data_IF_955366552491
#
_entry.id   IF_955366552491
#
_cell.length_a   1.000
_cell.length_b   1.000
_cell.length_c   1.000
_cell.angle_alpha   90.00
_cell.angle_beta   90.00
_cell.angle_gamma   90.00
#
_symmetry.space_group_name_H-M   'P 1'
#
loop_
_entity.id
_entity.type
_entity.pdbx_description
1 polymer ?
#
# COMPACT_ATOMS: atom_id res chain seq x y z
N UNK A 1 -7.61 -17.74 -11.25
CA UNK A 1 -5.73 -17.49 -10.93
C UNK A 1 -5.44 -18.82 -10.16
N UNK A 2 -5.63 -18.57 -8.96
CA UNK A 2 -5.16 -19.43 -7.82
C UNK A 2 -5.01 -20.79 -8.42
N UNK A 3 -5.96 -21.66 -8.93
CA UNK A 3 -5.80 -22.86 -9.31
C UNK A 3 -4.80 -23.38 -10.12
N UNK A 4 -4.91 -22.17 -11.02
CA UNK A 4 -3.80 -21.93 -12.20
C UNK A 4 -2.37 -21.83 -11.73
N UNK A 5 -2.16 -21.07 -10.71
CA UNK A 5 -0.67 -20.72 -10.17
C UNK A 5 -0.07 -22.02 -9.43
N UNK A 6 -1.09 -23.03 -8.70
CA UNK A 6 -1.12 -24.23 -8.16
C UNK A 6 -0.55 -25.70 -9.39
N UNK A 7 -1.05 -25.29 -10.40
CA UNK A 7 -0.68 -26.40 -11.28
C UNK A 7 0.41 -25.97 -11.85
N UNK A 8 0.67 -24.90 -12.33
CA UNK A 8 1.69 -24.59 -13.05
C UNK A 8 3.45 -24.81 -11.68
N UNK A 9 3.00 -24.39 -10.19
CA UNK A 9 3.72 -24.49 -9.25
C UNK A 9 3.88 -26.09 -9.30
N UNK A 10 3.25 -26.74 -9.27
CA UNK A 10 3.10 -28.39 -8.87
C UNK A 10 3.96 -28.71 -10.44
N UNK A 11 3.43 -28.50 -11.60
CA UNK A 11 4.44 -28.78 -12.49
C UNK A 11 5.92 -28.33 -12.87
N UNK A 12 6.13 -26.69 -11.86
CA UNK A 12 8.05 -26.35 -12.00
C UNK A 12 8.60 -27.57 -10.87
N UNK A 13 7.70 -28.06 -9.79
CA UNK A 13 8.39 -28.53 -8.39
C UNK A 13 8.66 -30.06 -9.26
N UNK A 14 8.33 -30.54 -9.98
CA UNK A 14 8.90 -32.00 -11.10
C UNK A 14 9.77 -31.69 -11.89
N UNK A 15 10.84 -30.80 -11.83
CA UNK A 15 11.37 -30.45 -12.86
C UNK A 15 12.87 -30.15 -12.25
N UNK A 16 13.89 -30.46 -12.77
CA UNK A 16 15.79 -30.35 -12.57
C UNK A 16 15.46 -28.96 -12.43
N UNK A 17 15.42 -27.88 -11.31
CA UNK A 17 16.00 -27.17 -11.14
C UNK A 17 17.77 -26.79 -10.50
N UNK A 18 17.63 -25.58 -10.38
CA UNK A 18 19.50 -24.93 -10.06
C UNK A 18 19.70 -25.70 -8.78
N UNK A 19 20.65 -26.30 -8.27
CA UNK A 19 21.63 -26.39 -7.23
C UNK A 19 22.46 -25.61 -6.76
N UNK A 20 22.50 -24.99 -6.02
CA UNK A 20 24.08 -24.43 -5.92
C UNK A 20 25.24 -25.18 -5.15
N UNK A 21 24.54 -26.14 -4.49
CA UNK A 21 25.52 -27.15 -3.85
C UNK A 21 26.39 -27.97 -4.80
N UNK A 22 25.72 -28.64 -5.73
CA UNK A 22 25.96 -29.44 -6.78
C UNK A 22 26.66 -28.79 -7.95
N UNK A 23 26.15 -27.44 -8.15
CA UNK A 23 26.65 -26.88 -9.61
C UNK A 23 25.87 -27.21 -10.53
N UNK A 24 24.96 -27.83 -10.03
CA UNK A 24 23.54 -27.79 -11.19
C UNK A 24 22.95 -26.96 -11.70
N UNK A 25 23.13 -27.12 -13.29
CA UNK A 25 22.64 -26.39 -14.11
C UNK A 25 20.79 -26.72 -14.00
N UNK A 26 20.08 -25.54 -13.95
CA UNK A 26 18.46 -25.73 -14.30
C UNK A 26 18.44 -26.28 -16.11
N UNK A 27 17.64 -27.53 -16.03
CA UNK A 27 17.19 -27.80 -17.07
C UNK A 27 15.97 -26.86 -17.77
N UNK A 28 16.15 -27.16 -19.01
CA UNK A 28 15.07 -26.21 -20.63
C UNK A 28 13.97 -26.46 -20.16
N UNK A 29 13.70 -27.29 -19.71
CA UNK A 29 12.24 -27.29 -19.08
C UNK A 29 11.58 -26.57 -17.80
N UNK A 30 13.12 -26.90 -16.90
CA UNK A 30 12.59 -26.06 -15.51
C UNK A 30 12.38 -24.28 -16.03
N UNK A 31 13.38 -23.95 -17.24
CA UNK A 31 13.44 -22.79 -17.43
C UNK A 31 12.42 -22.00 -17.74
N UNK A 32 11.45 -23.15 -18.80
CA UNK A 32 10.29 -22.84 -19.58
C UNK A 32 8.94 -22.72 -18.47
N UNK A 33 9.48 -23.48 -17.49
CA UNK A 33 8.28 -23.92 -16.87
C UNK A 33 7.86 -22.27 -15.64
N UNK A 34 9.45 -22.01 -15.20
CA UNK A 34 9.60 -20.76 -14.06
C UNK A 34 9.10 -19.37 -14.61
N UNK A 35 9.26 -19.89 -16.30
CA UNK A 35 9.00 -18.07 -17.12
C UNK A 35 7.55 -18.51 -17.20
N UNK A 36 6.60 -19.68 -17.37
CA UNK A 36 5.05 -20.00 -17.43
C UNK A 36 4.32 -19.58 -16.20
N UNK A 37 5.20 -19.63 -14.89
CA UNK A 37 5.43 -19.57 -13.73
C UNK A 37 4.85 -18.03 -13.17
N UNK A 38 6.09 -17.10 -13.73
CA UNK A 38 6.35 -15.89 -13.69
C UNK A 38 5.32 -15.21 -14.07
N UNK A 39 5.34 -15.63 -15.36
CA UNK A 39 4.04 -14.64 -16.35
C UNK A 39 2.91 -14.80 -15.83
N UNK A 40 2.59 -15.91 -15.26
CA UNK A 40 0.83 -16.06 -14.12
C UNK A 40 1.22 -15.54 -12.58
N UNK A 41 2.05 -15.55 -12.47
CA UNK A 41 1.92 -14.70 -10.58
C UNK A 41 2.36 -13.04 -11.55
N UNK A 42 2.93 -12.15 -12.31
CA UNK A 42 2.85 -11.23 -12.97
C UNK A 42 1.37 -11.07 -13.58
N UNK A 43 0.43 -11.79 -14.23
CA UNK A 43 -0.67 -11.46 -14.64
C UNK A 43 -1.66 -11.20 -12.99
N UNK A 44 -1.57 -12.14 -11.91
CA UNK A 44 -2.21 -11.81 -10.78
C UNK A 44 -2.34 -10.82 -10.40
N UNK A 45 -0.65 -10.07 -10.37
CA UNK A 45 -0.64 -8.96 -9.31
C UNK A 45 -0.73 -7.66 -10.33
N UNK A 46 -1.11 -7.65 -11.39
CA UNK A 46 -1.59 -6.86 -12.68
C UNK A 46 -2.94 -6.74 -12.30
N UNK A 47 -3.67 -7.69 -12.45
CA UNK A 47 -4.81 -7.53 -12.07
C UNK A 47 -5.21 -7.12 -10.85
N UNK A 48 -4.55 -7.19 -9.71
CA UNK A 48 -4.72 -6.48 -7.98
C UNK A 48 -4.49 -5.41 -8.78
N UNK A 49 -3.41 -4.96 -8.76
CA UNK A 49 -2.87 -3.49 -9.10
C UNK A 49 -4.40 -2.95 -10.17
N UNK A 50 -4.51 -2.92 -10.90
CA UNK A 50 -5.67 -2.54 -11.74
C UNK A 50 -6.78 -2.52 -10.89
N UNK A 51 -7.45 -3.41 -9.94
CA UNK A 51 -8.59 -3.28 -9.22
C UNK A 51 -8.33 -2.30 -8.26
N UNK A 52 -6.99 -2.18 -7.52
CA UNK A 52 -7.25 -1.21 -6.46
C UNK A 52 -7.19 -0.26 -7.65
N UNK A 53 -6.39 0.41 -8.49
CA UNK A 53 -6.10 1.54 -8.89
C UNK A 53 -7.93 2.11 -9.51
N UNK A 54 -9.13 1.17 -9.88
CA UNK A 54 -9.70 1.57 -9.79
C UNK A 54 -10.62 1.94 -8.90
N UNK A 55 -10.93 1.21 -7.42
CA UNK A 55 -11.29 1.30 -6.54
C UNK A 55 -11.29 2.97 -6.14
N UNK A 56 -9.87 3.28 -5.88
CA UNK A 56 -9.23 4.01 -5.24
C UNK A 56 -9.61 5.00 -5.81
N UNK A 57 -9.63 5.23 -7.35
CA UNK A 57 -10.04 6.67 -8.15
C UNK A 57 -11.39 6.95 -8.41
N UNK A 58 -12.22 6.04 -8.01
CA UNK A 58 -13.90 5.87 -7.72
C UNK A 58 -13.62 6.11 -6.38
N UNK A 59 -13.04 6.15 -5.66
CA UNK A 59 -13.66 6.70 -4.08
C UNK A 59 -12.76 8.29 -3.90
N UNK A 60 -11.96 8.54 -4.52
CA UNK A 60 -11.38 9.73 -4.44
C UNK A 60 -12.26 10.97 -4.79
N UNK A 61 -12.72 9.94 -6.22
CA UNK A 61 -13.84 11.28 -7.50
C UNK A 61 -14.80 11.22 -6.43
N UNK A 62 -15.86 10.40 -5.60
CA UNK A 62 -16.94 10.08 -5.15
C UNK A 62 -16.66 11.15 -4.16
N UNK A 63 -16.06 11.16 -3.08
CA UNK A 63 -15.62 11.69 -1.78
C UNK A 63 -14.77 12.34 -1.63
N UNK A 64 -14.98 13.66 -1.29
CA UNK A 64 -13.91 14.92 -0.70
C UNK A 64 -12.96 14.31 -0.01
N UNK A 65 -13.59 13.48 1.99
CA UNK A 65 -12.96 13.18 2.52
C UNK A 65 -12.93 11.59 2.23
N UNK A 66 -11.63 10.66 3.31
CA UNK A 66 -11.57 9.54 3.11
C UNK A 66 -10.76 8.74 4.27
N UNK A 67 -11.86 8.21 5.17
CA UNK A 67 -11.40 7.48 6.78
C UNK A 67 -10.77 6.15 6.01
N UNK A 68 -9.65 6.15 6.76
CA UNK A 68 -8.94 4.90 6.84
C UNK A 68 -8.38 4.12 8.01
N UNK A 69 -8.40 2.80 8.50
CA UNK A 69 -7.58 2.85 10.04
C UNK A 69 -6.37 2.51 9.83
N UNK A 70 -5.51 2.82 10.54
CA UNK A 70 -3.86 2.83 10.72
C UNK A 70 -3.77 0.91 10.87
N UNK A 71 -3.99 0.61 9.91
CA UNK A 71 -3.66 -0.96 9.82
C UNK A 71 -2.30 -1.16 10.39
N UNK A 72 -1.70 -2.12 11.23
CA UNK A 72 -0.14 -2.79 11.22
C UNK A 72 -0.14 -3.80 10.23
N UNK A 73 -0.01 -3.56 9.19
CA UNK A 73 -0.01 -4.26 7.81
C UNK A 73 1.25 -5.93 8.00
N UNK A 74 1.93 -5.29 8.41
CA UNK A 74 3.12 -5.92 8.89
C UNK A 74 3.07 -6.76 9.27
N UNK A 75 2.47 -6.60 10.68
CA UNK A 75 2.48 -7.39 11.80
C UNK A 75 1.04 -8.52 11.46
N UNK A 76 0.42 -7.95 10.81
CA UNK A 76 -0.60 -9.02 9.87
C UNK A 76 0.03 -10.29 9.15
N UNK A 77 0.91 -9.85 8.54
CA UNK A 77 1.60 -10.47 7.16
C UNK A 77 2.17 -12.03 8.13
N UNK A 78 2.54 -11.62 9.73
CA UNK A 78 3.30 -12.36 10.17
C UNK A 78 2.41 -14.06 10.72
N UNK A 79 1.09 -13.02 10.59
CA UNK A 79 0.42 -14.92 10.66
C UNK A 79 -0.16 -15.32 9.52
N UNK A 80 0.52 -17.00 9.67
CA UNK A 80 0.88 -17.94 8.13
C UNK A 80 -0.09 -17.78 7.92
N UNK A 81 -1.53 -18.14 8.74
CA UNK A 81 -3.38 -18.65 8.53
C UNK A 81 -3.50 -17.44 7.67
N UNK A 82 -3.12 -16.06 8.05
CA UNK A 82 -3.55 -14.87 7.20
C UNK A 82 -2.99 -14.47 6.14
N UNK A 83 -1.35 -14.51 6.61
CA UNK A 83 -0.45 -13.53 5.78
C UNK A 83 -0.90 -13.40 3.78
N UNK A 84 -1.37 -14.89 3.51
CA UNK A 84 -2.05 -15.07 2.14
C UNK A 84 -3.10 -13.56 1.48
N UNK A 85 -3.93 -13.65 2.76
CA UNK A 85 -5.70 -12.78 2.29
C UNK A 85 -5.24 -11.59 2.80
N UNK A 86 -3.96 -11.27 3.68
CA UNK A 86 -3.47 -9.85 3.60
C UNK A 86 -2.62 -9.23 2.50
N UNK A 87 -1.79 -10.28 2.18
CA UNK A 87 -1.16 -9.87 0.93
C UNK A 87 -2.09 -9.10 -0.69
N UNK A 88 -2.76 -10.22 -0.15
CA UNK A 88 -4.25 -10.23 -1.40
C UNK A 88 -5.20 -9.01 -1.33
N UNK A 89 -5.03 -8.62 -0.46
CA UNK A 89 -6.19 -7.58 0.19
C UNK A 89 -5.33 -6.20 -0.13
N UNK A 90 -4.13 -6.07 -0.10
CA UNK A 90 -3.56 -5.10 -0.60
C UNK A 90 -3.22 -3.42 0.13
N UNK A 91 -3.92 -4.04 1.84
CA UNK A 91 -4.03 -2.64 2.52
C UNK A 91 -3.41 -1.70 2.43
N UNK A 92 -1.91 -2.02 2.42
CA UNK A 92 -0.55 -1.06 2.63
C UNK A 92 -0.77 0.38 1.13
N UNK A 93 -1.13 -1.02 -0.11
CA UNK A 93 -0.94 -0.39 -1.55
C UNK A 93 -2.26 0.81 -1.23
N UNK A 94 -3.65 0.07 -0.96
CA UNK A 94 -5.16 1.02 -1.11
C UNK A 94 -4.62 1.98 -0.24
N UNK A 95 -3.81 2.27 0.92
CA UNK A 95 -3.67 3.51 1.40
C UNK A 95 -2.70 4.25 0.77
N UNK A 96 -1.60 3.81 0.29
CA UNK A 96 -0.43 4.34 -1.01
C UNK A 96 -1.55 5.81 -1.76
N UNK A 97 -2.32 4.68 -2.00
CA UNK A 97 -2.89 4.95 -3.56
C UNK A 97 -4.06 6.09 -3.24
N UNK A 98 -4.26 6.11 -2.15
CA UNK A 98 -5.40 6.82 -1.22
C UNK A 98 -4.62 8.20 -1.41
N UNK A 99 -3.52 8.16 -0.95
CA UNK A 99 -2.64 9.31 0.04
C UNK A 99 -2.64 10.55 -1.45
N UNK A 100 -1.83 9.91 -2.38
CA UNK A 100 -1.66 10.40 -3.47
C UNK A 100 -2.75 11.07 -4.47
N UNK A 101 -3.81 9.95 -4.52
CA UNK A 101 -5.05 10.76 -5.15
C UNK A 101 -6.30 11.03 -4.68
N UNK A 102 -5.85 11.86 -3.38
CA UNK A 102 -6.93 12.33 -2.55
C UNK A 102 -6.52 13.63 -2.67
N UNK A 103 -5.36 13.88 -2.66
CA UNK A 103 -4.74 15.17 -2.56
C UNK A 103 -4.49 15.89 -4.52
N UNK A 104 -4.26 14.48 -5.76
CA UNK A 104 -4.61 15.03 -6.84
C UNK A 104 -6.17 15.57 -6.99
N UNK A 105 -6.98 15.00 -6.28
CA UNK A 105 -8.77 14.94 -7.00
C UNK A 105 -9.18 16.28 -5.77
N UNK A 106 -7.89 16.93 -4.98
CA UNK A 106 -8.52 18.16 -3.93
C UNK A 106 -9.45 17.60 -2.37
N UNK A 107 -9.10 16.36 -2.28
CA UNK A 107 -10.02 15.56 -1.24
C UNK A 107 -9.13 15.71 -0.50
N UNK A 108 -9.39 15.04 0.92
CA UNK A 108 -8.20 14.60 2.35
C UNK A 108 -8.47 12.92 2.50
N UNK A 109 -7.23 12.42 2.85
CA UNK A 109 -7.48 11.41 3.49
C UNK A 109 -7.48 11.66 4.78
N UNK A 110 -7.91 10.85 6.09
CA UNK A 110 -7.54 10.91 7.19
C UNK A 110 -7.34 9.55 7.75
N UNK A 111 -6.50 9.19 8.62
CA UNK A 111 -5.91 8.02 8.96
C UNK A 111 -6.12 7.87 10.37
N UNK A 112 -7.18 7.31 10.58
CA UNK A 112 -7.67 7.34 12.29
C UNK A 112 -6.52 6.82 13.03
N UNK A 113 -6.87 7.16 14.34
CA UNK A 113 -5.67 6.34 15.19
C UNK A 113 -6.01 4.96 15.35
N UNK A 114 -4.80 3.93 15.54
CA UNK A 114 -4.81 2.44 15.55
C UNK A 114 -5.54 1.96 16.69
N UNK A 115 -5.80 2.50 17.92
CA UNK A 115 -6.49 1.62 18.75
C UNK A 115 -8.05 2.23 19.19
N UNK A 116 -8.08 3.35 18.17
CA UNK A 116 -9.63 3.79 17.77
C UNK A 116 -10.56 2.64 17.80
N UNK A 117 -11.61 2.36 18.91
CA UNK A 117 -12.50 1.09 18.74
C UNK A 117 -13.80 0.80 17.43
N UNK A 118 -13.24 1.47 16.86
CA UNK A 118 -14.34 1.75 15.46
C UNK A 118 -15.31 0.65 15.56
N UNK A 119 -14.98 -0.42 15.66
CA UNK A 119 -15.95 -1.98 15.33
C UNK A 119 -16.47 -2.26 17.24
N UNK A 120 -16.23 -1.76 17.95
CA UNK A 120 -16.83 -2.05 19.34
C UNK A 120 -17.99 -1.03 19.72
N UNK A 121 -17.71 0.62 19.04
CA UNK A 121 -18.14 1.50 19.00
C UNK A 121 -19.63 1.40 18.43
N UNK A 122 -20.79 1.95 19.54
CA UNK A 122 -22.04 2.02 18.84
C UNK A 122 -22.06 3.39 17.92
N UNK A 123 -22.60 3.14 16.86
CA UNK A 123 -22.97 4.39 15.76
C UNK A 123 -24.00 5.46 16.33
N UNK A 124 -24.71 4.49 16.66
CA UNK A 124 -26.21 5.34 17.22
C UNK A 124 -25.93 6.09 18.68
N UNK A 125 -25.21 5.62 19.49
CA UNK A 125 -25.33 6.41 20.90
C UNK A 125 -24.00 6.58 21.54
N UNK A 126 -22.74 5.56 20.69
CA UNK A 126 -21.15 5.81 21.40
C UNK A 126 -21.13 5.15 22.54
N UNK A 127 -21.99 4.35 23.01
CA UNK A 127 -21.34 3.47 23.93
C UNK A 127 -20.28 2.52 23.23
N UNK A 128 -19.04 2.07 24.27
CA UNK A 128 -18.15 1.07 23.77
C UNK A 128 -18.18 -0.18 24.36
N UNK A 129 -18.29 -1.19 23.78
CA UNK A 129 -18.28 -2.51 24.41
C UNK A 129 -16.83 -3.20 24.80
N UNK A 130 -17.00 -3.78 25.91
CA UNK A 130 -15.65 -3.95 26.82
C UNK A 130 -15.17 -5.26 25.45
N UNK A 131 -15.76 -6.13 25.41
CA UNK A 131 -15.43 -7.63 24.40
C UNK A 131 -16.71 -7.14 23.21
N UNK A 132 -15.26 -7.78 22.20
CA UNK A 132 -16.47 -7.91 20.70
C UNK A 132 -15.51 -9.04 19.85
N UNK A 133 -16.18 -10.36 19.99
CA UNK A 133 -15.16 -11.21 19.27
C UNK A 133 -15.25 -11.14 17.86
N UNK A 134 -13.97 -11.51 17.06
CA UNK A 134 -13.92 -11.76 15.93
C UNK A 134 -14.72 -12.32 14.77
N UNK A 135 -15.25 -13.59 15.15
CA UNK A 135 -16.01 -14.26 14.78
C UNK A 135 -17.59 -13.44 14.72
N UNK A 136 -18.29 -12.33 15.71
CA UNK A 136 -19.29 -11.68 15.63
C UNK A 136 -19.21 -10.69 14.62
N UNK A 137 -19.97 -11.15 13.19
CA UNK A 137 -20.59 -10.18 12.28
C UNK A 137 -21.46 -9.50 12.46
N UNK A 138 -21.91 -9.69 13.35
CA UNK A 138 -23.33 -8.78 14.04
C UNK A 138 -23.02 -7.83 14.73
N UNK A 139 -23.56 -6.67 15.13
CA UNK A 139 -23.39 -5.65 16.24
C UNK A 139 -24.46 -5.40 16.84
N UNK A 140 -24.67 -5.92 18.42
CA UNK A 140 -26.13 -5.51 18.87
C UNK A 140 -25.59 -4.60 20.05
N UNK A 141 -26.05 -3.53 20.50
CA UNK A 141 -25.72 -2.74 21.26
C UNK A 141 -26.53 -2.95 22.73
N UNK A 142 -26.02 -3.17 23.79
CA UNK A 142 -26.48 -3.40 24.97
C UNK A 142 -26.98 -1.95 25.49
N UNK A 143 -26.86 -0.86 25.16
CA UNK A 143 -27.45 0.25 25.65
C UNK A 143 -28.92 0.88 24.79
N UNK A 144 -28.77 1.20 23.61
CA UNK A 144 -29.64 1.56 23.03
C UNK A 144 -30.60 0.35 21.70
N UNK A 145 -30.26 -0.51 21.70
CA UNK A 145 -30.94 -2.08 20.94
C UNK A 145 -30.68 -1.97 19.67
N UNK A 146 -29.36 -1.15 19.38
CA UNK A 146 -28.68 -1.09 17.72
C UNK A 146 -28.62 -2.52 17.23
N UNK A 147 -29.39 -3.30 16.54
CA UNK A 147 -28.80 -4.53 15.98
C UNK A 147 -28.33 -3.85 14.18
N UNK A 148 -27.18 -4.06 13.79
CA UNK A 148 -26.21 -3.56 12.36
C UNK A 148 -25.03 -4.92 12.34
N UNK A 149 -24.77 -5.04 11.07
CA UNK A 149 -23.45 -5.75 10.57
C UNK A 149 -22.02 -4.70 11.18
N UNK A 150 -21.47 -5.58 11.70
CA UNK A 150 -20.06 -5.08 12.45
C UNK A 150 -19.42 -3.82 12.03
N UNK A 151 -19.11 -4.31 10.57
CA UNK A 151 -18.31 -3.71 9.19
C UNK A 151 -19.04 -2.23 8.93
N UNK A 152 -20.32 -2.22 8.97
CA UNK A 152 -21.17 -1.24 8.70
C UNK A 152 -21.01 -0.45 9.42
N UNK A 153 -21.38 -0.94 10.92
CA UNK A 153 -21.27 -0.53 12.25
C UNK A 153 -19.84 0.78 12.24
N UNK A 154 -18.81 -0.08 12.50
CA UNK A 154 -17.03 0.07 12.22
C UNK A 154 -16.94 1.37 11.40
N UNK A 155 -17.42 1.36 10.08
CA UNK A 155 -17.61 2.43 8.61
C UNK A 155 -18.14 3.69 8.93
N UNK A 156 -19.59 3.65 10.03
CA UNK A 156 -20.02 4.70 10.18
C UNK A 156 -19.59 5.48 11.39
N UNK A 157 -18.65 5.25 12.48
CA UNK A 157 -18.06 5.44 13.68
C UNK A 157 -17.01 6.03 12.57
N UNK A 158 -16.10 5.84 11.45
CA UNK A 158 -14.79 6.16 10.48
C UNK A 158 -15.29 7.25 10.25
N UNK A 159 -16.80 7.13 9.98
CA UNK A 159 -17.06 8.90 8.86
C UNK A 159 -17.85 10.09 9.70
N UNK A 160 -18.13 9.62 11.04
CA UNK A 160 -17.95 10.11 12.25
C UNK A 160 -16.85 11.27 12.44
N UNK A 161 -15.82 10.60 12.56
CA UNK A 161 -14.53 11.29 12.70
C UNK A 161 -14.10 12.09 11.69
N UNK A 162 -14.42 11.81 10.67
CA UNK A 162 -14.43 13.06 9.45
C UNK A 162 -14.99 14.20 9.70
N UNK A 163 -16.64 14.40 10.60
CA UNK A 163 -16.88 15.44 10.97
C UNK A 163 -16.57 16.57 11.91
N UNK A 164 -15.76 15.16 12.44
CA UNK A 164 -14.73 16.24 14.24
C UNK A 164 -13.69 16.58 13.78
N UNK A 165 -12.98 16.16 12.29
CA UNK A 165 -12.01 16.89 11.94
C UNK A 165 -12.11 17.88 11.21
N UNK A 166 -13.46 18.69 10.56
CA UNK A 166 -13.49 19.17 10.05
C UNK A 166 -14.10 20.22 10.94
N UNK A 167 -14.64 20.23 12.18
CA UNK A 167 -15.23 21.09 13.12
C UNK A 167 -13.89 21.52 13.70
N UNK A 168 -13.01 20.96 13.63
CA UNK A 168 -11.36 21.20 14.58
C UNK A 168 -10.40 22.31 14.15
N UNK A 169 -11.01 22.67 12.66
CA UNK A 169 -10.35 23.51 12.12
C UNK A 169 -8.73 23.17 11.98
N UNK A 170 -8.87 21.75 11.57
CA UNK A 170 -7.50 20.97 11.58
C UNK A 170 -6.70 21.63 9.92
N UNK A 171 -5.81 22.50 9.90
CA UNK A 171 -5.11 22.35 8.52
C UNK A 171 -4.43 21.38 8.08
N UNK A 172 -4.13 20.90 6.48
CA UNK A 172 -3.44 19.79 6.10
C UNK A 172 -2.67 19.11 7.15
N UNK A 173 -2.78 17.82 7.72
CA UNK A 173 -1.95 17.25 8.29
C UNK A 173 -1.44 16.18 7.08
N UNK A 174 -0.14 16.97 6.68
CA UNK A 174 0.88 16.31 6.58
C UNK A 174 1.21 14.96 7.14
N UNK A 175 1.00 13.97 6.53
CA UNK A 175 1.69 12.75 6.84
C UNK A 175 2.81 12.74 7.35
N UNK A 176 3.08 13.13 8.43
CA UNK A 176 3.98 12.38 8.77
C UNK A 176 4.57 10.70 9.01
N UNK A 177 4.99 10.67 7.67
CA UNK A 177 5.70 9.09 8.01
C UNK A 177 6.97 9.71 8.00
N UNK A 178 7.06 9.15 9.76
CA UNK A 178 8.36 8.73 10.75
C UNK A 178 8.41 8.20 12.39
N UNK A 179 8.34 6.78 11.49
CA UNK A 179 8.32 5.38 12.92
C UNK A 179 9.18 6.14 13.55
N UNK A 180 8.12 6.92 14.58
CA UNK A 180 9.43 7.46 16.20
C UNK A 180 9.30 5.95 16.67
N UNK A 181 10.73 5.79 16.45
CA UNK A 181 10.76 4.72 17.57
C UNK A 181 11.26 5.34 19.08
N UNK A 182 10.27 5.60 19.70
CA UNK A 182 10.39 6.15 21.49
C UNK A 182 11.62 4.85 22.24
N UNK A 183 12.44 5.43 22.47
CA UNK A 183 13.21 4.51 23.56
C UNK A 183 13.10 5.13 25.02
N UNK A 184 13.39 3.62 25.61
CA UNK A 184 12.65 3.29 27.20
C UNK A 184 13.17 4.96 27.94
N UNK A 185 13.72 5.66 27.73
CA UNK A 185 14.71 7.15 28.44
C UNK A 185 13.61 7.82 28.50
N UNK A 186 12.39 8.58 27.34
CA UNK A 186 11.97 9.49 27.05
C UNK A 186 12.22 10.67 26.19
N UNK A 187 13.63 10.66 25.80
CA UNK A 187 14.48 11.19 24.92
C UNK A 187 14.23 11.14 23.67
N UNK A 188 13.60 12.58 23.26
CA UNK A 188 13.09 12.34 21.38
C UNK A 188 14.11 12.43 20.24
N UNK A 189 14.97 11.83 20.03
CA UNK A 189 16.06 12.42 18.56
C UNK A 189 15.63 12.87 17.50
N UNK A 190 15.69 14.23 17.55
CA UNK A 190 15.62 14.47 16.32
C UNK A 190 16.63 14.22 15.09
N UNK A 191 15.64 12.94 14.49
CA UNK A 191 17.14 13.08 12.92
C UNK A 191 17.37 14.25 11.93
N UNK A 192 18.31 14.99 11.93
CA UNK A 192 18.58 15.83 11.15
C UNK A 192 18.49 15.17 9.70
N UNK A 193 17.76 16.34 9.16
CA UNK A 193 18.11 15.95 7.85
C UNK A 193 19.28 16.17 6.72
N UNK A 194 19.74 15.61 5.60
CA UNK A 194 21.40 15.62 5.38
C UNK A 194 20.61 16.86 4.25
N UNK A 195 21.88 17.67 5.03
CA UNK A 195 21.81 19.23 4.34
C UNK A 195 22.10 18.91 2.55
N UNK A 196 21.60 20.05 1.81
CA UNK A 196 21.75 19.91 0.80
C UNK A 196 22.80 20.64 0.63
N UNK A 197 24.17 19.35 0.52
CA UNK A 197 25.98 20.18 -0.26
C UNK A 197 25.60 21.37 -1.24
N UNK A 198 25.77 22.22 -1.33
CA UNK A 198 26.15 23.31 -2.61
C UNK A 198 27.03 22.07 -3.83
N UNK A 199 26.53 22.41 -5.20
CA UNK A 199 27.04 21.68 -6.47
C UNK A 199 28.21 22.43 -6.44
N UNK A 200 29.30 21.89 -6.54
CA UNK A 200 30.84 21.65 -6.72
C UNK A 200 30.45 22.29 -8.41
N UNK A 201 31.34 23.32 -8.66
CA UNK A 201 31.55 23.61 -10.34
C UNK A 201 32.12 22.61 -10.85
N UNK A 202 32.48 21.78 -11.03
CA UNK A 202 33.43 21.39 -11.81
C UNK A 202 33.28 21.72 -13.48
N UNK A 203 34.63 22.88 -13.35
CA UNK A 203 35.05 23.37 -15.05
C UNK A 203 35.13 22.20 -15.71
N UNK A 204 34.36 21.70 -17.07
CA UNK A 204 35.23 21.32 -17.84
C UNK A 204 35.01 21.90 -19.03
N UNK A 205 35.95 22.34 -20.27
CA UNK A 205 36.11 23.35 -21.12
C UNK A 205 35.52 21.98 -22.24
N UNK A 206 34.98 23.21 -23.46
CA UNK A 206 35.10 22.22 -24.61
C UNK A 206 36.30 22.15 -25.13
N UNK A 207 36.72 21.63 -25.91
CA UNK A 207 38.19 20.98 -27.13
C UNK A 207 37.54 22.27 -28.35
N UNK A 208 38.05 23.25 -28.61
CA UNK A 208 38.49 23.96 -29.83
C UNK A 208 38.95 23.26 -31.15
N UNK A 209 38.26 23.07 -32.06
CA UNK A 209 39.29 22.82 -33.37
C UNK A 209 38.62 22.19 -34.67
N UNK A 210 38.47 22.63 -35.21
CA UNK A 210 38.04 21.90 -36.87
C UNK A 210 37.44 22.37 -37.90
N UNK A 211 37.50 23.28 -38.38
CA UNK A 211 37.37 23.54 -39.37
C UNK A 211 37.94 23.21 -40.79
N UNK A 212 37.03 21.79 -41.51
CA UNK A 212 37.25 21.72 -43.12
C UNK A 212 35.56 21.72 -43.47
N UNK A 213 36.02 23.20 -44.28
CA UNK A 213 35.18 23.17 -45.76
C UNK A 213 34.99 21.77 -46.37
N UNK A 214 33.53 21.29 -46.99
CA UNK A 214 33.84 20.50 -48.46
C UNK A 214 32.50 20.67 -49.05
N UNK A 215 32.26 21.52 -50.14
CA UNK A 215 31.59 21.53 -50.88
C UNK A 215 31.99 20.64 -52.09
N UNK A 216 30.42 19.96 -52.60
CA UNK A 216 30.40 19.49 -54.10
C UNK A 216 29.46 18.57 -54.10
N UNK A 217 28.81 19.06 -54.90
CA UNK A 217 27.98 19.08 -56.10
C UNK A 217 27.31 18.00 -56.49
N UNK A 218 25.72 17.85 -56.76
CA UNK A 218 25.40 17.14 -58.22
C UNK A 218 25.51 15.88 -58.66
N UNK A 219 24.88 15.23 -58.72
CA UNK A 219 23.83 14.52 -59.84
C UNK A 219 23.72 13.36 -59.93
N UNK A 220 22.52 12.72 -60.56
CA UNK A 220 21.40 12.07 -61.57
C UNK A 220 20.51 11.47 -60.15
#
# INVERSE_FOLDING_TARGET
AQHRLRTLGRALSRKTGPDRRTGQRPSNRWQRATARLGRAHARVANLRRDGLHKLTTRLTREYGTVVVEDLNVSGMLSNRRLARHIADAGFAEVRRQLTYKTQWNGGRLIVADRWYPSSKTCSGCGTVKTKLALSEREYTCDACGLVLDRDLNAARNLAALAAEYDTAGSGPVAGRGADQKTRHDGQVAAKRQPGTAPAGKTGTAPPQGGTTDRVLTKAH
#
